data_IF_754640188458
#
_entry.id   IF_754640188458
#
_cell.length_a   1.000
_cell.length_b   1.000
_cell.length_c   1.000
_cell.angle_alpha   90.00
_cell.angle_beta   90.00
_cell.angle_gamma   90.00
#
_symmetry.space_group_name_H-M   'P 1'
#
loop_
_entity.id
_entity.type
_entity.pdbx_description
1 polymer ?
#
# COMPACT_ATOMS: atom_id res chain seq x y z
N UNK A 1 -23.37 -38.21 -33.18
CA UNK A 1 -22.63 -37.68 -31.56
C UNK A 1 -22.30 -36.48 -31.68
N UNK A 2 -22.75 -35.82 -31.12
CA UNK A 2 -22.37 -34.68 -30.76
C UNK A 2 -21.32 -33.76 -29.99
N UNK A 3 -20.11 -33.71 -29.77
CA UNK A 3 -18.50 -33.65 -29.40
C UNK A 3 -18.57 -32.38 -28.30
N UNK A 4 -19.91 -31.88 -27.88
CA UNK A 4 -19.71 -30.27 -27.58
C UNK A 4 -20.21 -29.91 -25.87
N UNK A 5 -20.49 -30.94 -25.07
CA UNK A 5 -20.59 -30.92 -23.97
C UNK A 5 -20.06 -30.73 -22.75
N UNK A 6 -18.69 -31.25 -22.62
CA UNK A 6 -17.79 -31.39 -21.85
C UNK A 6 -16.93 -30.61 -22.12
N UNK A 7 -16.73 -29.72 -23.12
CA UNK A 7 -15.57 -28.83 -23.24
C UNK A 7 -16.20 -27.43 -22.87
N UNK A 8 -17.16 -27.15 -23.04
CA UNK A 8 -18.14 -25.80 -22.67
C UNK A 8 -17.93 -26.01 -21.35
N UNK A 9 -18.09 -26.86 -20.51
CA UNK A 9 -17.81 -27.02 -19.31
C UNK A 9 -16.72 -26.30 -18.69
N UNK A 10 -15.48 -26.69 -19.31
CA UNK A 10 -13.65 -25.94 -18.49
C UNK A 10 -14.57 -24.99 -18.88
N UNK A 11 -13.64 -24.18 -19.81
CA UNK A 11 -14.24 -22.66 -19.90
C UNK A 11 -15.24 -22.09 -19.08
N UNK A 12 -16.33 -22.53 -19.26
CA UNK A 12 -17.39 -21.66 -18.20
C UNK A 12 -16.86 -21.56 -16.73
N UNK A 13 -16.01 -22.26 -16.62
CA UNK A 13 -15.71 -22.30 -14.81
C UNK A 13 -14.29 -22.11 -14.82
N UNK A 14 -13.95 -21.78 -15.99
CA UNK A 14 -12.23 -21.01 -15.87
C UNK A 14 -13.11 -19.44 -15.58
N UNK A 15 -13.89 -19.03 -16.65
CA UNK A 15 -14.35 -18.22 -16.58
C UNK A 15 -15.18 -17.57 -15.20
N UNK A 16 -15.68 -18.38 -14.45
CA UNK A 16 -16.28 -18.40 -13.14
C UNK A 16 -15.39 -18.36 -11.77
N UNK A 17 -14.31 -19.47 -12.12
CA UNK A 17 -13.10 -18.95 -11.24
C UNK A 17 -12.21 -17.64 -11.76
N UNK A 18 -12.22 -17.24 -12.60
CA UNK A 18 -11.87 -16.13 -12.87
C UNK A 18 -12.66 -14.90 -12.23
N UNK A 19 -13.63 -14.96 -12.33
CA UNK A 19 -14.93 -14.06 -11.71
C UNK A 19 -14.92 -14.17 -10.09
N UNK A 20 -14.89 -14.80 -9.82
CA UNK A 20 -14.78 -15.53 -8.31
C UNK A 20 -13.38 -14.78 -7.80
N UNK A 21 -11.70 -15.19 -8.01
CA UNK A 21 -11.13 -14.57 -7.80
C UNK A 21 -10.93 -13.44 -8.05
N UNK A 22 -11.03 -12.54 -9.25
CA UNK A 22 -11.62 -11.09 -9.24
C UNK A 22 -12.43 -10.23 -7.68
N UNK A 23 -13.72 -11.35 -7.58
CA UNK A 23 -14.64 -10.35 -6.64
C UNK A 23 -13.55 -10.79 -5.41
N UNK A 24 -12.94 -11.89 -4.94
CA UNK A 24 -11.96 -11.91 -3.74
C UNK A 24 -10.73 -10.78 -3.90
N UNK A 25 -10.60 -10.66 -5.10
CA UNK A 25 -9.04 -9.44 -5.12
C UNK A 25 -9.82 -8.40 -4.78
N UNK A 26 -11.21 -8.24 -4.94
CA UNK A 26 -11.43 -6.82 -4.83
C UNK A 26 -12.07 -6.36 -3.17
N UNK A 27 -11.31 -7.36 -2.49
CA UNK A 27 -11.50 -6.95 -0.81
C UNK A 27 -9.72 -6.90 -0.26
N UNK A 28 -9.03 -6.77 -1.03
CA UNK A 28 -8.18 -6.08 -0.82
C UNK A 28 -8.22 -4.31 0.00
N UNK A 29 -7.84 -4.12 1.33
CA UNK A 29 -8.06 -3.08 1.87
C UNK A 29 -7.58 -2.06 1.27
N UNK A 30 -7.66 -1.09 0.52
CA UNK A 30 -7.15 0.41 -0.47
C UNK A 30 -6.06 1.56 0.31
N UNK A 31 -6.15 0.98 1.75
CA UNK A 31 -5.80 1.93 2.65
C UNK A 31 -4.98 1.15 3.99
N UNK A 32 -3.70 0.05 3.15
CA UNK A 32 -2.80 -0.83 4.06
C UNK A 32 -1.87 0.15 4.73
N UNK A 33 -1.35 1.60 4.06
CA UNK A 33 -0.10 2.28 4.48
C UNK A 33 -0.75 2.38 5.67
N UNK A 34 -1.82 3.64 5.80
CA UNK A 34 -2.88 4.13 7.36
C UNK A 34 -2.79 2.91 8.26
N UNK A 35 -3.70 2.05 7.28
CA UNK A 35 -4.34 0.79 8.83
C UNK A 35 -3.05 0.62 9.13
N UNK A 36 -1.94 -0.19 8.60
CA UNK A 36 -0.98 -0.68 9.65
C UNK A 36 -0.04 0.11 10.55
N UNK A 37 0.13 1.39 10.19
CA UNK A 37 0.85 2.29 11.46
C UNK A 37 -0.13 2.61 12.26
N UNK A 38 -1.37 2.74 12.46
CA UNK A 38 -2.34 2.42 13.14
C UNK A 38 -2.50 1.42 14.02
N UNK A 39 -2.22 0.35 12.96
CA UNK A 39 -2.86 -0.73 13.80
C UNK A 39 -1.58 -1.44 15.27
N UNK A 40 -0.74 -0.53 14.66
CA UNK A 40 1.14 -1.15 15.48
C UNK A 40 1.27 0.14 16.87
N UNK A 41 -0.13 1.21 16.56
CA UNK A 41 0.18 1.83 17.63
C UNK A 41 1.37 3.21 17.45
N UNK A 42 1.55 3.55 16.05
CA UNK A 42 2.65 4.52 15.77
C UNK A 42 1.78 5.82 15.25
N UNK A 43 2.54 6.86 15.63
CA UNK A 43 1.77 8.21 15.23
C UNK A 43 2.02 8.33 13.98
N UNK A 44 0.42 8.63 13.13
CA UNK A 44 0.46 8.73 11.96
C UNK A 44 -0.30 10.11 11.32
N UNK A 45 0.74 10.97 10.64
CA UNK A 45 -0.03 12.26 10.21
C UNK A 45 -0.37 11.93 8.22
N UNK A 46 -1.49 12.13 7.61
CA UNK A 46 -1.56 11.83 6.39
C UNK A 46 -1.80 13.25 5.77
N UNK A 47 -0.76 13.21 4.73
CA UNK A 47 -0.92 14.27 3.50
C UNK A 47 -1.70 14.49 2.30
N UNK A 48 -1.89 15.70 1.90
CA UNK A 48 -1.97 15.09 0.30
C UNK A 48 -1.81 16.73 -0.31
N UNK A 49 -0.72 15.82 -1.12
CA UNK A 49 0.49 16.85 -1.48
C UNK A 49 -0.18 16.98 -3.26
N UNK A 50 -0.38 18.23 -3.37
CA UNK A 50 -0.70 19.31 -5.20
C UNK A 50 0.34 18.99 -5.99
N UNK A 51 0.54 18.22 -7.02
CA UNK A 51 1.62 18.32 -7.86
C UNK A 51 1.39 19.56 -8.81
N UNK A 52 2.50 20.08 -9.13
CA UNK A 52 2.45 21.16 -10.28
C UNK A 52 1.74 21.28 -11.72
N UNK A 53 1.26 20.16 -11.75
CA UNK A 53 0.48 20.02 -12.99
C UNK A 53 -1.02 19.00 -12.59
N UNK A 54 -1.16 19.32 -11.19
CA UNK A 54 -2.57 19.03 -10.68
C UNK A 54 -2.56 17.34 -9.93
N UNK A 55 -2.18 17.00 -9.58
CA UNK A 55 -2.25 15.39 -9.15
C UNK A 55 -2.06 15.31 -7.73
N UNK A 56 -3.26 14.60 -7.23
CA UNK A 56 -3.37 14.74 -5.22
C UNK A 56 -2.73 13.30 -4.99
N UNK A 57 -1.49 13.76 -4.55
CA UNK A 57 -0.35 12.49 -3.86
C UNK A 57 -1.26 11.81 -2.62
N UNK A 58 -1.53 10.98 -1.95
CA UNK A 58 -1.56 10.61 -0.50
C UNK A 58 0.27 10.32 -0.50
N UNK A 59 0.77 10.99 0.84
CA UNK A 59 1.45 10.82 1.65
C UNK A 59 1.46 10.60 2.91
N UNK A 60 2.35 9.84 3.33
CA UNK A 60 1.84 9.37 4.91
C UNK A 60 3.60 9.34 5.80
N UNK A 61 3.18 10.44 6.77
CA UNK A 61 4.04 10.25 7.97
C UNK A 61 4.12 9.73 9.10
N UNK A 62 5.39 8.86 9.32
CA UNK A 62 5.28 8.43 11.14
C UNK A 62 6.66 9.50 11.59
N UNK A 63 6.07 10.67 12.63
CA UNK A 63 6.79 11.59 12.91
C UNK A 63 7.93 11.01 13.93
N UNK A 64 9.30 11.48 14.25
CA UNK A 64 9.81 11.04 15.09
C UNK A 64 9.47 11.06 17.00
N UNK A 65 9.70 9.86 17.70
CA UNK A 65 9.09 9.34 18.73
C UNK A 65 9.74 10.37 19.55
N UNK A 66 11.23 10.91 19.00
CA UNK A 66 12.28 11.84 20.05
C UNK A 66 11.82 13.01 20.03
N UNK A 67 12.08 14.05 20.65
CA UNK A 67 12.03 15.79 20.28
C UNK A 67 13.16 15.96 19.56
N UNK A 68 14.78 15.28 19.77
CA UNK A 68 15.09 15.68 18.89
C UNK A 68 15.47 14.84 18.28
N UNK A 69 15.37 14.98 16.97
CA UNK A 69 15.29 13.96 15.62
C UNK A 69 16.81 14.06 14.73
N UNK A 70 16.99 12.71 14.59
CA UNK A 70 18.36 12.01 13.49
C UNK A 70 18.25 12.97 12.15
N UNK A 71 16.83 13.31 11.82
CA UNK A 71 17.15 13.93 10.52
C UNK A 71 15.69 13.14 9.55
N UNK A 72 15.43 13.68 8.61
CA UNK A 72 14.01 13.08 7.85
C UNK A 72 14.83 12.01 7.16
N UNK A 73 13.94 11.05 6.64
CA UNK A 73 14.11 10.15 5.71
C UNK A 73 12.70 9.90 4.74
N UNK A 74 12.98 10.11 3.35
CA UNK A 74 11.81 9.86 2.70
C UNK A 74 11.71 8.79 1.80
N UNK A 75 10.95 7.81 1.97
CA UNK A 75 10.75 5.76 1.30
C UNK A 75 10.00 6.38 0.07
N UNK A 76 10.32 6.09 -0.47
CA UNK A 76 10.22 5.73 -2.65
C UNK A 76 10.33 4.61 -2.51
N UNK A 77 8.83 3.87 -3.09
CA UNK A 77 8.43 2.70 -3.72
C UNK A 77 9.21 2.72 -4.97
N UNK A 78 8.78 1.10 -5.31
CA UNK A 78 9.60 0.83 -6.47
C UNK A 78 8.47 1.11 -7.69
N UNK A 79 8.97 0.50 -9.18
CA UNK A 79 7.63 0.10 -10.19
C UNK A 79 6.61 -0.53 -9.91
N UNK A 80 5.62 0.22 -10.02
CA UNK A 80 4.00 -0.73 -10.43
C UNK A 80 3.63 -1.21 -8.68
N UNK A 81 4.84 -0.31 -7.38
CA UNK A 81 4.08 -0.44 -6.01
C UNK A 81 3.46 1.21 -5.54
N UNK A 82 3.08 1.04 -4.63
CA UNK A 82 2.73 1.64 -3.53
C UNK A 82 3.40 2.08 -2.03
N UNK A 83 2.83 2.69 -1.01
CA UNK A 83 3.74 3.09 0.13
C UNK A 83 3.94 1.83 1.05
N UNK A 84 2.79 1.10 1.03
CA UNK A 84 2.20 -0.51 1.22
C UNK A 84 3.40 -1.81 1.99
N UNK A 85 4.11 -1.60 0.42
CA UNK A 85 5.33 -2.59 0.48
C UNK A 85 6.24 -2.37 1.39
N UNK A 86 6.50 -1.15 2.02
CA UNK A 86 7.60 -0.96 3.94
C UNK A 86 7.06 -1.14 4.52
N UNK A 87 5.46 -2.08 4.99
CA UNK A 87 4.68 -1.94 6.18
C UNK A 87 3.53 -3.24 6.21
N UNK A 88 4.67 -4.49 5.58
CA UNK A 88 3.98 -5.93 5.18
C UNK A 88 4.59 -6.83 6.44
N UNK A 89 5.43 -6.56 6.71
CA UNK A 89 5.75 -7.87 8.57
C UNK A 89 5.80 -7.15 9.71
N UNK A 90 5.56 -5.85 10.03
CA UNK A 90 5.16 -5.04 11.08
C UNK A 90 6.75 -4.67 11.47
N UNK A 91 6.59 -4.15 13.51
CA UNK A 91 7.27 -3.15 13.70
C UNK A 91 9.37 -3.46 13.94
N UNK A 92 8.89 -4.70 14.09
CA UNK A 92 10.42 -5.44 14.38
C UNK A 92 11.22 -5.43 13.17
N UNK A 93 10.77 -5.40 11.93
CA UNK A 93 11.63 -5.98 10.47
C UNK A 93 10.85 -4.42 9.62
N UNK A 94 10.07 -4.22 9.97
CA UNK A 94 9.67 -2.98 8.38
C UNK A 94 10.40 -1.99 8.98
N UNK A 95 11.39 -1.27 7.70
CA UNK A 95 12.59 -0.35 7.69
C UNK A 95 11.48 1.35 8.56
N UNK A 96 9.93 1.57 8.27
CA UNK A 96 9.65 2.85 8.24
C UNK A 96 9.47 2.65 10.40
N UNK A 97 8.96 1.83 10.72
CA UNK A 97 9.11 1.20 12.41
C UNK A 97 10.59 1.37 12.62
N UNK A 98 11.83 0.94 12.35
CA UNK A 98 12.63 0.71 12.92
C UNK A 98 13.41 2.24 12.94
N UNK A 99 13.28 3.25 11.34
CA UNK A 99 13.85 4.22 11.62
C UNK A 99 12.72 5.12 12.58
N UNK A 100 11.48 5.31 13.15
CA UNK A 100 11.18 5.69 13.48
C UNK A 100 11.21 5.55 14.94
N UNK A 101 11.39 4.23 15.55
CA UNK A 101 11.65 4.24 17.12
C UNK A 101 13.67 4.84 16.95
N UNK A 102 14.59 4.47 15.69
CA UNK A 102 16.10 4.78 15.44
C UNK A 102 15.64 7.04 15.84
N UNK A 103 14.54 7.24 16.15
CA UNK A 103 14.32 8.92 15.80
C UNK A 103 14.71 9.65 14.54
N UNK A 104 14.19 8.95 13.66
CA UNK A 104 13.86 9.22 12.43
C UNK A 104 12.38 10.00 12.30
N UNK A 105 12.38 11.23 11.50
CA UNK A 105 11.43 11.68 10.91
C UNK A 105 11.15 10.97 9.67
N UNK A 106 9.54 10.12 9.83
CA UNK A 106 9.88 8.99 8.26
C UNK A 106 8.61 9.43 7.60
N UNK A 107 9.02 9.51 6.12
CA UNK A 107 8.00 10.00 5.32
C UNK A 107 7.83 8.58 4.05
N UNK A 108 6.74 8.49 3.85
CA UNK A 108 6.23 7.28 2.87
C UNK A 108 5.93 8.22 1.53
N UNK A 109 5.93 8.41 0.81
CA UNK A 109 6.00 8.30 -0.36
C UNK A 109 5.23 7.96 -1.63
N UNK A 110 4.19 7.94 -2.47
CA UNK A 110 3.44 7.65 -3.08
C UNK A 110 3.55 8.37 -4.84
N UNK A 111 4.19 7.51 -5.83
CA UNK A 111 3.49 8.16 -7.19
C UNK A 111 2.22 7.96 -7.51
N UNK A 112 1.89 9.16 -8.75
CA UNK A 112 0.67 9.13 -9.30
C UNK A 112 0.30 8.06 -9.78
N UNK A 113 -0.89 7.40 -10.00
CA UNK A 113 -1.63 6.21 -11.01
C UNK A 113 -1.20 4.86 -9.99
N UNK A 114 -0.70 5.00 -8.79
CA UNK A 114 -1.26 4.36 -7.82
C UNK A 114 -2.40 4.28 -6.89
N UNK A 115 -2.61 3.48 -6.03
CA UNK A 115 -4.14 3.19 -5.46
C UNK A 115 -4.07 4.86 -4.50
N UNK A 116 -2.86 5.69 -3.82
CA UNK A 116 -2.62 6.46 -3.23
C UNK A 116 -2.28 7.85 -4.09
N UNK A 117 -2.29 7.65 -5.36
CA UNK A 117 -2.45 9.01 -6.38
C UNK A 117 -3.70 9.18 -7.57
N UNK A 118 -4.02 10.37 -7.73
CA UNK A 118 -5.25 10.52 -8.37
C UNK A 118 -4.95 11.02 -8.99
#
# INVERSE_FOLDING_TARGET
MCPNLFEMRLEKMCVLFIVVLSALVSTIDCNLTPRNIALHNYPLEEHTVQTSDGYLLSTYRIPALIAKRNGVVLLQHGFTLSSDVWLLRGPKEDLPYLLADAGYDVWLGNHRGNEYGL
#
